data_IF_949711605368
#
_entry.id   IF_949711605368
#
_cell.length_a   1.000
_cell.length_b   1.000
_cell.length_c   1.000
_cell.angle_alpha   90.00
_cell.angle_beta   90.00
_cell.angle_gamma   90.00
#
_symmetry.space_group_name_H-M   'P 1'
#
loop_
_entity.id
_entity.type
_entity.pdbx_description
1 polymer ?
#
# COMPACT_ATOMS: atom_id res chain seq x y z
N UNK A 1 -56.31 1.44 -33.44
CA UNK A 1 -55.07 1.96 -34.76
C UNK A 1 -54.38 2.55 -33.36
N UNK A 2 -54.61 4.28 -33.98
CA UNK A 2 -53.61 5.64 -33.39
C UNK A 2 -53.00 5.32 -32.12
N UNK A 3 -54.76 4.78 -31.21
CA UNK A 3 -53.74 5.00 -29.78
C UNK A 3 -52.89 3.68 -29.15
N UNK A 4 -53.18 2.44 -30.17
CA UNK A 4 -52.11 0.98 -29.68
C UNK A 4 -50.41 1.88 -30.29
N UNK A 5 -50.27 2.67 -31.92
CA UNK A 5 -49.47 3.22 -32.09
C UNK A 5 -48.95 4.20 -31.12
N UNK A 6 -49.18 5.24 -30.23
CA UNK A 6 -48.73 5.81 -29.48
C UNK A 6 -48.49 5.02 -28.01
N UNK A 7 -48.44 4.18 -27.65
CA UNK A 7 -48.63 3.26 -26.67
C UNK A 7 -47.38 2.87 -26.76
N UNK A 8 -47.11 2.13 -28.06
CA UNK A 8 -46.00 1.55 -28.89
C UNK A 8 -44.92 2.38 -28.59
N UNK A 9 -44.99 3.94 -29.52
CA UNK A 9 -43.93 4.94 -29.75
C UNK A 9 -43.06 5.08 -28.06
N UNK A 10 -44.40 5.52 -27.07
CA UNK A 10 -43.87 5.61 -25.01
C UNK A 10 -42.96 4.50 -25.09
N UNK A 11 -43.00 3.25 -25.26
CA UNK A 11 -42.31 2.40 -24.41
C UNK A 11 -40.98 1.90 -25.19
N UNK A 12 -41.49 2.63 -26.66
CA UNK A 12 -39.72 2.61 -27.30
C UNK A 12 -38.56 3.83 -26.77
N UNK A 13 -39.38 5.18 -26.15
CA UNK A 13 -38.91 6.07 -25.83
C UNK A 13 -38.45 5.86 -24.21
N UNK A 14 -38.95 5.04 -23.69
CA UNK A 14 -38.67 4.48 -22.60
C UNK A 14 -37.18 3.96 -22.29
N UNK A 15 -36.73 3.47 -22.82
CA UNK A 15 -35.60 2.28 -22.54
C UNK A 15 -34.00 2.79 -22.79
N UNK A 16 -33.50 3.67 -22.21
CA UNK A 16 -32.43 4.85 -21.93
C UNK A 16 -31.70 3.36 -20.88
N UNK A 17 -31.41 2.31 -21.82
CA UNK A 17 -30.22 1.41 -21.53
C UNK A 17 -29.02 2.28 -20.96
N UNK A 18 -28.75 2.54 -19.97
CA UNK A 18 -27.06 3.23 -19.44
C UNK A 18 -26.27 2.19 -19.84
N UNK A 19 -25.16 1.82 -20.68
CA UNK A 19 -24.44 1.02 -20.82
C UNK A 19 -23.43 1.29 -20.57
N UNK A 20 -22.85 0.57 -19.01
CA UNK A 20 -21.58 0.86 -18.39
C UNK A 20 -20.69 0.38 -18.77
N UNK A 21 -19.98 1.54 -19.64
CA UNK A 21 -18.57 0.94 -20.05
C UNK A 21 -17.42 0.91 -19.17
N UNK A 22 -17.57 -0.63 -19.04
CA UNK A 22 -15.85 -1.08 -17.92
C UNK A 22 -14.83 -0.66 -18.97
N UNK A 23 -14.29 0.97 -18.53
CA UNK A 23 -12.95 1.18 -19.17
C UNK A 23 -11.90 0.35 -18.06
N UNK A 24 -11.51 -0.55 -18.92
CA UNK A 24 -10.15 -1.20 -18.57
C UNK A 24 -8.78 0.09 -18.69
N UNK A 25 -8.97 0.87 -17.80
CA UNK A 25 -8.01 1.68 -17.21
C UNK A 25 -6.65 0.90 -16.70
N UNK A 26 -5.94 0.90 -17.78
CA UNK A 26 -4.40 1.29 -17.08
C UNK A 26 -4.64 1.13 -15.56
N UNK A 27 -3.31 0.32 -14.91
CA UNK A 27 -2.56 0.37 -13.62
C UNK A 27 -2.24 1.78 -12.99
N UNK A 28 -3.18 2.15 -12.74
CA UNK A 28 -3.54 3.11 -11.76
C UNK A 28 -3.53 2.88 -10.14
N UNK A 29 -2.66 3.01 -8.73
CA UNK A 29 -2.79 2.41 -7.98
C UNK A 29 -4.15 3.39 -7.13
N UNK A 30 -5.06 1.77 -7.54
CA UNK A 30 -6.66 2.83 -7.20
C UNK A 30 -6.33 1.98 -5.49
N UNK A 31 -6.19 3.04 -4.36
CA UNK A 31 -6.38 2.84 -3.22
C UNK A 31 -7.95 2.60 -3.04
N UNK A 32 -8.40 1.52 -3.41
CA UNK A 32 -9.33 1.30 -3.36
C UNK A 32 -10.43 0.89 -1.42
N UNK A 33 -10.34 2.28 -1.32
CA UNK A 33 -11.41 1.93 0.32
C UNK A 33 -12.50 1.51 0.19
N UNK A 34 -12.30 -0.50 0.49
CA UNK A 34 -13.37 -1.15 0.69
C UNK A 34 -13.19 -1.05 1.67
N UNK A 35 -14.41 -0.75 2.57
CA UNK A 35 -14.37 -0.14 4.04
C UNK A 35 -14.58 -1.84 5.03
N UNK A 36 -14.33 -2.81 4.42
CA UNK A 36 -14.53 -3.77 5.34
C UNK A 36 -13.20 -4.69 5.13
N UNK A 37 -12.03 -4.46 4.22
CA UNK A 37 -10.87 -5.18 3.87
C UNK A 37 -9.40 -4.33 4.44
N UNK A 38 -8.71 -5.04 4.44
CA UNK A 38 -7.14 -4.42 5.11
C UNK A 38 -6.78 -4.30 3.09
N UNK A 39 -6.18 -3.00 3.34
CA UNK A 39 -4.95 -3.15 2.25
C UNK A 39 -3.43 -2.68 1.76
N UNK A 40 -3.34 -3.71 1.53
CA UNK A 40 -1.44 -3.56 1.30
C UNK A 40 -0.87 -2.91 0.04
N UNK A 41 -0.24 -1.66 0.43
CA UNK A 41 1.07 -1.34 -0.73
C UNK A 41 2.63 -1.32 0.12
N UNK A 42 3.54 -0.68 -1.10
CA UNK A 42 4.60 -0.72 -0.62
C UNK A 42 5.31 0.75 -1.15
N UNK A 43 6.20 1.09 0.36
CA UNK A 43 6.33 2.75 0.51
C UNK A 43 8.03 3.11 0.80
N UNK A 44 8.77 3.02 -0.23
CA UNK A 44 9.99 3.09 0.00
C UNK A 44 11.09 1.75 0.20
N UNK A 45 10.11 0.77 -0.63
CA UNK A 45 10.70 -0.95 -0.40
C UNK A 45 10.54 -1.30 1.40
N UNK A 46 9.54 -1.15 2.33
CA UNK A 46 8.71 -1.41 3.67
C UNK A 46 7.37 -1.99 2.65
N UNK A 47 6.93 -3.24 2.76
CA UNK A 47 5.26 -3.22 2.74
C UNK A 47 4.15 -2.64 4.07
N UNK A 48 3.28 -2.30 3.36
CA UNK A 48 2.85 -1.93 4.55
C UNK A 48 0.86 -2.50 4.36
N UNK A 49 1.14 -3.26 5.73
CA UNK A 49 -0.54 -3.81 5.46
C UNK A 49 -1.60 -3.14 6.52
N UNK A 50 -2.56 -2.46 6.16
CA UNK A 50 -3.50 -1.13 7.08
C UNK A 50 -5.02 -1.75 6.59
N UNK A 51 -5.17 -2.13 8.40
CA UNK A 51 -6.93 -2.85 8.56
C UNK A 51 -7.38 -1.91 8.51
N UNK A 52 -9.09 -2.25 8.92
CA UNK A 52 -10.00 -1.39 8.65
C UNK A 52 -10.04 -0.38 9.88
N UNK A 53 -9.78 -1.38 10.98
CA UNK A 53 -9.69 -0.23 12.56
C UNK A 53 -8.32 0.50 12.25
N UNK A 54 -7.67 1.09 11.41
CA UNK A 54 -6.56 1.75 11.69
C UNK A 54 -5.61 1.16 12.20
N UNK A 55 -5.21 0.45 12.33
CA UNK A 55 -3.80 -0.66 12.72
C UNK A 55 -3.17 -1.03 11.93
N UNK A 56 -1.29 -1.51 11.44
CA UNK A 56 -1.25 -1.54 10.78
C UNK A 56 0.04 -2.38 10.77
N UNK A 57 0.71 -3.33 9.86
CA UNK A 57 2.01 -4.32 10.07
C UNK A 57 2.68 -3.57 9.21
N UNK A 58 3.53 -4.04 9.04
CA UNK A 58 4.76 -3.78 8.11
C UNK A 58 6.06 -4.76 7.83
N UNK A 59 5.97 -5.45 6.64
CA UNK A 59 7.47 -5.94 5.62
C UNK A 59 8.39 -5.35 5.75
N UNK A 60 9.53 -5.58 5.76
CA UNK A 60 10.87 -5.25 4.95
C UNK A 60 11.81 -6.20 4.47
N UNK A 61 12.12 -6.54 3.37
CA UNK A 61 13.24 -7.35 3.22
C UNK A 61 14.51 -7.07 2.80
N UNK A 62 15.76 -6.92 4.35
CA UNK A 62 16.50 -6.26 4.28
C UNK A 62 17.76 -7.48 3.53
N UNK A 63 18.38 -7.20 2.51
CA UNK A 63 19.39 -7.98 1.74
C UNK A 63 20.71 -7.72 2.14
N UNK A 64 21.18 -7.08 3.08
CA UNK A 64 22.65 -6.22 3.59
C UNK A 64 23.35 -7.43 4.30
N UNK A 65 24.29 -8.18 3.38
CA UNK A 65 24.98 -8.64 4.28
C UNK A 65 26.75 -8.38 3.10
N UNK A 66 27.05 -7.48 3.02
CA UNK A 66 28.27 -6.92 2.56
C UNK A 66 29.80 -8.08 3.07
N UNK A 67 29.55 -8.80 3.17
CA UNK A 67 31.30 -9.46 3.89
C UNK A 67 32.39 -9.75 2.35
N UNK A 68 33.30 -9.10 2.79
CA UNK A 68 34.27 -9.54 1.65
C UNK A 68 35.59 -10.05 2.29
N UNK A 69 35.64 -11.10 1.75
CA UNK A 69 37.30 -12.49 2.37
C UNK A 69 38.03 -12.66 1.34
N UNK A 70 38.74 -11.79 1.19
CA UNK A 70 40.64 -11.99 0.19
C UNK A 70 41.57 -13.00 1.00
N UNK A 71 41.71 -13.95 0.12
CA UNK A 71 42.93 -15.27 0.87
C UNK A 71 43.85 -14.63 0.14
N UNK A 72 45.23 -14.50 0.29
CA UNK A 72 46.54 -14.20 0.21
C UNK A 72 47.72 -15.14 1.06
N UNK A 73 47.74 -16.52 0.12
CA UNK A 73 48.39 -17.94 0.78
C UNK A 73 47.57 -17.95 2.10
N UNK A 74 48.73 -17.79 2.75
CA UNK A 74 48.41 -18.11 4.58
C UNK A 74 47.61 -16.76 5.14
N UNK A 75 47.51 -15.69 5.00
CA UNK A 75 46.89 -14.54 4.85
C UNK A 75 45.47 -14.57 4.51
N UNK A 76 44.65 -14.80 5.47
CA UNK A 76 42.83 -14.13 4.87
C UNK A 76 42.41 -12.94 5.92
N UNK A 77 42.30 -12.29 4.90
CA UNK A 77 41.30 -10.65 5.23
C UNK A 77 40.14 -11.12 5.34
N UNK A 78 39.59 -10.85 6.56
CA UNK A 78 38.07 -10.64 6.46
C UNK A 78 37.20 -9.55 6.93
N UNK A 79 36.31 -8.99 6.22
CA UNK A 79 35.42 -7.52 6.16
C UNK A 79 34.53 -8.13 6.16
N UNK A 80 34.03 -7.50 7.68
CA UNK A 80 32.34 -7.43 8.16
C UNK A 80 32.67 -5.63 8.54
N UNK A 81 31.51 -5.16 7.37
CA UNK A 81 31.10 -3.82 7.73
C UNK A 81 30.67 -3.50 9.36
N UNK A 82 30.21 -4.06 9.76
CA UNK A 82 29.75 -3.83 10.94
C UNK A 82 28.83 -2.91 11.59
N UNK A 83 27.89 -2.83 10.99
CA UNK A 83 26.65 -1.92 10.36
C UNK A 83 25.66 -2.65 10.92
N UNK A 84 24.80 -1.97 12.12
CA UNK A 84 23.75 -2.59 12.47
C UNK A 84 22.69 -2.39 11.28
N UNK A 85 22.05 -3.63 11.00
CA UNK A 85 21.30 -3.72 10.09
C UNK A 85 19.75 -4.83 10.71
N UNK A 86 19.43 -3.83 11.70
CA UNK A 86 18.02 -3.76 12.07
C UNK A 86 17.19 -2.66 11.56
N UNK A 87 16.25 -3.04 11.84
CA UNK A 87 15.13 -1.96 11.15
C UNK A 87 14.90 -0.89 11.80
N UNK A 88 15.21 0.55 11.41
CA UNK A 88 15.16 1.49 11.66
C UNK A 88 13.88 1.76 12.04
N UNK A 89 13.41 1.90 13.22
CA UNK A 89 12.11 2.37 13.64
C UNK A 89 11.84 3.09 15.06
N UNK A 90 11.32 3.96 14.70
CA UNK A 90 10.94 5.00 16.15
C UNK A 90 9.72 4.94 16.63
N UNK A 91 9.93 5.26 18.01
CA UNK A 91 7.98 5.08 18.55
C UNK A 91 8.55 6.92 19.59
N UNK A 92 6.77 6.93 19.81
CA UNK A 92 6.76 8.00 20.51
C UNK A 92 6.08 7.75 21.74
N UNK A 93 6.04 8.67 22.74
CA UNK A 93 6.79 8.75 24.61
C UNK A 93 5.74 7.04 24.72
N UNK A 94 4.23 6.96 23.91
CA UNK A 94 3.29 5.85 24.67
C UNK A 94 3.38 4.66 23.51
N UNK A 95 4.62 4.48 22.47
CA UNK A 95 4.90 3.81 21.62
C UNK A 95 4.42 3.66 20.73
N UNK A 96 3.36 4.16 19.98
CA UNK A 96 3.34 4.37 18.62
C UNK A 96 4.30 4.37 17.62
N UNK A 97 4.31 3.90 16.67
CA UNK A 97 5.21 3.96 15.63
C UNK A 97 5.19 5.18 14.66
N UNK A 98 6.04 6.04 15.01
CA UNK A 98 6.06 7.46 14.21
C UNK A 98 6.66 7.23 13.05
N UNK A 99 7.62 6.36 13.02
CA UNK A 99 9.05 6.32 11.34
C UNK A 99 8.90 4.99 11.35
N UNK A 100 9.03 4.44 10.02
CA UNK A 100 9.67 3.44 9.70
C UNK A 100 11.15 3.79 8.86
N UNK A 101 12.00 3.28 8.60
CA UNK A 101 13.49 3.44 7.88
C UNK A 101 13.09 5.20 7.63
N UNK A 102 12.98 6.15 6.48
CA UNK A 102 12.81 7.04 6.07
C UNK A 102 11.21 7.55 5.92
N UNK A 103 10.28 6.61 6.19
CA UNK A 103 8.88 6.66 5.65
C UNK A 103 8.18 7.06 7.57
N UNK A 104 7.56 8.19 7.51
CA UNK A 104 6.61 9.11 8.15
C UNK A 104 5.65 7.89 8.25
N UNK A 105 5.09 8.07 9.89
CA UNK A 105 3.45 7.60 9.96
C UNK A 105 2.77 8.80 10.76
N UNK A 106 1.67 8.96 10.38
CA UNK A 106 0.61 9.89 10.90
C UNK A 106 -0.47 9.24 11.23
N UNK A 107 -0.78 9.95 12.50
CA UNK A 107 -2.27 8.98 13.36
C UNK A 107 -3.85 10.41 13.20
N UNK A 108 -4.23 9.81 13.53
CA UNK A 108 -5.43 10.74 14.05
C UNK A 108 -5.47 10.66 15.40
N UNK A 109 -7.20 11.81 15.70
CA UNK A 109 -7.05 12.17 17.34
C UNK A 109 -7.28 10.17 17.66
N UNK A 110 -7.85 9.82 17.35
CA UNK A 110 -8.11 8.29 17.92
C UNK A 110 -6.81 7.24 17.82
N UNK A 111 -5.90 7.72 17.33
CA UNK A 111 -4.47 6.60 17.30
C UNK A 111 -4.72 5.57 16.16
N UNK A 112 -5.53 6.00 15.09
CA UNK A 112 -5.57 5.35 13.92
C UNK A 112 -4.76 5.69 12.87
N UNK A 113 -4.18 5.08 11.89
CA UNK A 113 -3.15 5.62 11.47
C UNK A 113 -4.03 6.45 10.01
N UNK A 114 -3.89 7.66 9.95
CA UNK A 114 -4.47 8.24 8.80
C UNK A 114 -3.07 8.68 7.67
N UNK A 115 -2.13 8.46 7.35
CA UNK A 115 -1.49 8.28 6.59
C UNK A 115 0.06 8.02 6.53
N UNK A 116 0.80 7.14 5.51
CA UNK A 116 2.35 6.32 5.68
C UNK A 116 2.71 6.90 4.56
N UNK A 117 4.02 7.45 4.73
CA UNK A 117 4.61 8.10 3.96
C UNK A 117 3.98 9.41 3.32
N UNK A 118 4.41 10.27 1.90
CA UNK A 118 4.38 10.70 1.20
C UNK A 118 2.99 10.99 -0.18
#
# INVERSE_FOLDING_TARGET
>A
MRKFLILTAAILLGTSVGLANTSTAESSLTYGYNYGNSFIFTENGITFSVYPDGEFDFYMNRLFNVGARADFGNLGITFNSGYDYNAYVQYDDYGAVIQVENVPIYYDYYGRVEQIGD
#
